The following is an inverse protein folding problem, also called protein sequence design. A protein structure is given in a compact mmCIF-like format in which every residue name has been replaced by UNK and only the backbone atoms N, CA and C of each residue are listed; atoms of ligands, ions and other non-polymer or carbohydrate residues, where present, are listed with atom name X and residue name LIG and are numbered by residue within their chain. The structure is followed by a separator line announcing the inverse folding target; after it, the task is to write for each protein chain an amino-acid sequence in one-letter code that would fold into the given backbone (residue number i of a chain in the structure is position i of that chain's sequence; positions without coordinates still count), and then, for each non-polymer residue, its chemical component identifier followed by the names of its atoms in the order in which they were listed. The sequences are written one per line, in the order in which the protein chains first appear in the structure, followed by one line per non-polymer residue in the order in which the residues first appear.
data_IF_775343082204
#
_entry.id   IF_775343082204
#
_cell.length_a   1.000
_cell.length_b   1.000
_cell.length_c   1.000
_cell.angle_alpha   90.00
_cell.angle_beta   90.00
_cell.angle_gamma   90.00
#
_symmetry.space_group_name_H-M   'P 1'
#
loop_
_entity.id
_entity.type
_entity.pdbx_description
1 polymer ?
#
# COMPACT_ATOMS: atom_id res chain seq x y z
N UNK A 1 15.72 -15.09 -1.39
CA UNK A 1 14.58 -16.31 -1.08
C UNK A 1 12.79 -15.87 -0.87
N UNK A 2 12.27 -16.20 -2.05
CA UNK A 2 10.94 -15.60 -1.90
C UNK A 2 10.00 -15.59 -0.53
N UNK A 3 8.84 -14.22 -0.34
CA UNK A 3 8.36 -13.99 0.94
C UNK A 3 7.31 -15.66 1.00
N UNK A 4 7.49 -16.44 0.43
CA UNK A 4 6.51 -17.34 0.53
C UNK A 4 6.92 -18.54 1.72
N UNK A 5 7.46 -17.96 2.94
CA UNK A 5 7.81 -18.42 3.75
C UNK A 5 8.13 -17.46 5.32
N UNK A 6 7.39 -17.71 6.17
CA UNK A 6 7.26 -16.68 7.44
C UNK A 6 7.78 -18.00 8.83
N UNK A 7 9.05 -17.88 9.03
CA UNK A 7 9.66 -18.83 10.25
C UNK A 7 9.47 -20.20 9.45
N UNK A 8 9.63 -20.58 8.38
CA UNK A 8 9.34 -21.34 7.67
C UNK A 8 8.15 -22.36 7.39
N UNK A 9 7.59 -21.65 8.13
CA UNK A 9 6.20 -21.76 7.71
C UNK A 9 5.55 -20.86 5.97
N UNK A 10 4.93 -22.14 5.23
CA UNK A 10 3.98 -21.29 4.39
C UNK A 10 3.28 -20.76 4.39
N UNK A 11 3.35 -19.38 3.74
CA UNK A 11 1.87 -18.87 3.38
C UNK A 11 1.16 -19.03 1.82
N UNK A 12 -0.27 -18.56 1.85
CA UNK A 12 -0.57 -19.02 0.79
C UNK A 12 -1.09 -17.72 0.20
N UNK A 13 -0.74 -17.26 -1.03
CA UNK A 13 -0.82 -15.90 -2.21
C UNK A 13 -2.11 -16.18 -2.84
N UNK A 14 -3.13 -15.29 -2.42
CA UNK A 14 -4.00 -15.23 -3.15
C UNK A 14 -3.59 -14.55 -4.21
N UNK A 15 -4.33 -14.39 -5.85
CA UNK A 15 -4.42 -13.62 -7.00
C UNK A 15 -5.09 -14.03 -7.60
N UNK A 16 -6.01 -13.21 -8.20
CA UNK A 16 -6.78 -13.09 -9.33
C UNK A 16 -6.21 -14.09 -10.73
N UNK A 17 -5.05 -14.19 -11.15
CA UNK A 17 -4.30 -14.13 -12.43
C UNK A 17 -3.34 -15.50 -11.95
N UNK A 18 -3.80 -16.28 -10.49
CA UNK A 18 -3.12 -17.27 -10.08
C UNK A 18 -1.73 -17.12 -10.37
N UNK A 19 -0.69 -15.97 -10.34
CA UNK A 19 0.18 -15.78 -10.61
C UNK A 19 0.84 -14.37 -10.20
N UNK A 20 0.98 -14.46 -8.71
CA UNK A 20 1.13 -13.14 -7.77
C UNK A 20 2.83 -13.10 -8.26
N UNK A 21 3.02 -11.81 -8.56
CA UNK A 21 4.01 -10.76 -9.21
C UNK A 21 5.03 -10.86 -7.92
N UNK A 22 6.00 -10.47 -8.65
CA UNK A 22 7.31 -9.64 -7.52
C UNK A 22 7.98 -8.72 -8.25
N UNK A 23 8.40 -7.51 -7.31
CA UNK A 23 8.93 -6.61 -7.50
C UNK A 23 10.47 -6.32 -7.09
N UNK A 24 11.32 -5.39 -7.75
CA UNK A 24 12.60 -5.28 -6.84
C UNK A 24 12.46 -4.90 -5.55
N UNK A 25 12.85 -4.68 -4.53
CA UNK A 25 12.65 -4.21 -3.70
C UNK A 25 14.08 -4.08 -2.85
N UNK A 26 14.32 -3.05 -2.02
CA UNK A 26 15.53 -2.96 -1.15
C UNK A 26 16.34 -4.42 -0.53
N UNK A 27 15.51 -5.11 0.04
CA UNK A 27 15.64 -7.06 0.06
C UNK A 27 15.54 -7.49 -1.00
N UNK A 28 15.92 -8.12 -1.69
CA UNK A 28 15.60 -8.84 -3.13
C UNK A 28 13.87 -8.51 -3.65
N UNK A 29 12.89 -9.27 -3.60
CA UNK A 29 11.74 -9.44 -4.05
C UNK A 29 10.75 -9.32 -3.55
N UNK A 30 9.75 -8.07 -3.62
CA UNK A 30 9.02 -7.91 -2.59
C UNK A 30 7.61 -8.66 -2.94
N UNK A 31 6.22 -8.60 -2.47
CA UNK A 31 5.00 -8.99 -3.00
C UNK A 31 4.43 -8.18 -3.48
N UNK A 32 4.11 -8.01 -4.93
CA UNK A 32 3.12 -7.41 -5.59
C UNK A 32 1.36 -6.89 -5.38
N UNK A 33 1.17 -5.88 -4.45
CA UNK A 33 -0.36 -5.82 -4.22
C UNK A 33 -1.21 -5.48 -5.63
N UNK A 34 -2.09 -6.08 -5.97
CA UNK A 34 -2.78 -4.98 -7.08
C UNK A 34 -4.02 -4.35 -6.81
N UNK A 35 -4.05 -4.18 -5.11
CA UNK A 35 -5.40 -3.15 -4.67
C UNK A 35 -7.02 -4.38 -4.69
N UNK A 36 -7.02 -5.44 -5.05
CA UNK A 36 -7.88 -6.00 -4.92
C UNK A 36 -7.74 -7.36 -4.73
N UNK A 37 -7.53 -8.01 -5.51
CA UNK A 37 -7.36 -9.40 -5.26
C UNK A 37 -6.17 -10.31 -5.16
N UNK A 38 -4.77 -9.28 -4.74
CA UNK A 38 -3.32 -10.33 -4.01
C UNK A 38 -3.48 -9.77 -2.55
N UNK A 39 -3.40 -10.78 -1.81
CA UNK A 39 -2.86 -11.30 -0.68
C UNK A 39 -2.77 -12.47 -0.17
N UNK A 40 -2.05 -12.44 1.12
CA UNK A 40 -1.36 -13.18 1.50
C UNK A 40 -1.99 -13.97 3.06
N UNK A 41 -2.32 -14.72 3.33
CA UNK A 41 -2.78 -15.83 4.10
C UNK A 41 -2.24 -16.69 4.63
N UNK A 42 -2.78 -17.40 6.16
CA UNK A 42 -2.15 -18.32 6.98
C UNK A 42 -2.86 -18.86 8.05
N UNK A 43 -3.45 -20.13 8.38
CA UNK A 43 -3.72 -20.31 9.83
C UNK A 43 -2.92 -21.35 10.33
N UNK A 44 -1.34 -21.50 9.87
CA UNK A 44 -0.60 -22.28 10.78
C UNK A 44 0.43 -21.15 11.40
N UNK A 45 0.61 -19.80 11.13
CA UNK A 45 1.06 -18.91 11.86
C UNK A 45 0.56 -18.65 12.75
N UNK A 46 0.69 -18.69 14.39
CA UNK A 46 -0.01 -18.28 15.30
C UNK A 46 0.81 -17.03 16.22
N UNK A 47 0.25 -15.92 16.73
CA UNK A 47 0.71 -15.19 17.47
C UNK A 47 0.91 -15.60 19.07
N UNK A 48 0.18 -16.45 19.29
CA UNK A 48 -0.40 -16.67 20.70
C UNK A 48 0.91 -17.17 21.79
N UNK A 49 1.68 -16.33 21.36
CA UNK A 49 3.39 -16.20 22.28
C UNK A 49 3.44 -14.84 22.80
N UNK A 50 2.26 -13.96 21.99
CA UNK A 50 2.49 -12.38 22.46
C UNK A 50 1.54 -12.20 23.66
N UNK A 51 2.14 -11.76 24.73
CA UNK A 51 1.48 -11.52 25.93
C UNK A 51 1.13 -10.22 26.72
N UNK A 52 2.29 -9.39 26.40
CA UNK A 52 2.52 -8.16 27.20
C UNK A 52 3.04 -7.20 25.67
N UNK A 53 3.85 -7.38 25.35
CA UNK A 53 4.64 -7.12 24.53
C UNK A 53 4.54 -7.19 22.94
N UNK A 54 5.07 -6.30 21.99
CA UNK A 54 4.97 -6.68 20.60
C UNK A 54 5.54 -5.16 20.00
N UNK A 55 6.63 -6.29 18.63
CA UNK A 55 6.36 -4.85 17.54
C UNK A 55 6.36 -5.85 15.97
N UNK A 56 5.59 -4.84 15.19
CA UNK A 56 5.02 -5.25 13.63
C UNK A 56 6.53 -4.15 13.25
N UNK A 57 7.42 -4.81 12.29
CA UNK A 57 7.52 -4.52 11.16
C UNK A 57 7.68 -4.44 9.64
N UNK A 58 7.25 -3.48 8.80
CA UNK A 58 7.68 -4.11 7.15
C UNK A 58 8.56 -2.58 6.47
N UNK A 59 8.54 -3.41 5.24
CA UNK A 59 8.84 -1.84 4.11
C UNK A 59 7.22 -2.49 3.21
N UNK A 60 6.47 -0.89 3.29
CA UNK A 60 5.77 -0.84 2.15
C UNK A 60 5.97 0.69 1.19
N UNK A 61 5.46 0.34 -0.25
CA UNK A 61 5.20 1.24 -0.97
C UNK A 61 3.97 1.40 -1.33
N UNK A 62 3.41 1.96 -2.17
CA UNK A 62 2.17 2.05 -2.87
C UNK A 62 2.34 3.24 -4.02
N UNK A 63 1.35 3.18 -5.10
CA UNK A 63 1.25 3.83 -5.95
C UNK A 63 -0.47 5.16 -5.59
N UNK A 64 -1.07 4.22 -5.04
CA UNK A 64 -2.64 4.66 -4.72
C UNK A 64 -2.88 3.91 -3.18
N UNK A 65 -3.23 4.86 -2.42
CA UNK A 65 -3.91 4.97 -1.05
C UNK A 65 -5.51 3.91 -1.66
N UNK A 66 -5.85 3.26 -1.00
CA UNK A 66 -7.63 2.53 -0.62
C UNK A 66 -8.55 3.44 -0.67
N UNK A 67 -9.90 3.30 -1.00
CA UNK A 67 -10.43 4.05 -0.62
C UNK A 67 -11.32 3.42 0.99
N UNK A 68 -11.23 2.41 1.38
CA UNK A 68 -11.01 2.23 2.68
C UNK A 68 -9.77 1.42 3.39
N UNK A 69 -9.69 1.50 4.39
CA UNK A 69 -8.64 1.02 5.05
C UNK A 69 -8.38 -0.29 4.99
N UNK A 70 -6.98 -0.83 4.63
CA UNK A 70 -6.15 -1.91 3.71
C UNK A 70 -5.61 -2.25 4.88
N UNK A 71 -5.20 -3.36 5.45
CA UNK A 71 -4.55 -4.10 6.36
C UNK A 71 -2.71 -4.56 5.72
N UNK A 72 -2.05 -4.21 6.23
CA UNK A 72 -0.41 -4.27 6.01
C UNK A 72 -0.26 -6.26 6.62
N UNK A 73 -0.89 -6.01 7.91
CA UNK A 73 -1.22 -7.53 8.71
C UNK A 73 -2.81 -7.09 9.72
N UNK A 74 -3.38 -8.15 9.21
CA UNK A 74 -4.40 -8.39 10.12
C UNK A 74 -4.68 -9.60 10.94
N UNK A 75 -4.50 -9.52 12.11
CA UNK A 75 -4.63 -11.41 12.96
C UNK A 75 -6.31 -10.83 13.72
N UNK A 76 -7.20 -10.00 13.48
CA UNK A 76 -8.61 -10.06 14.22
C UNK A 76 -9.51 -11.11 13.10
N UNK A 77 -10.52 -11.74 14.90
CA UNK A 77 -11.12 -13.09 14.33
C UNK A 77 -12.22 -12.75 16.06
N UNK A 78 -13.56 -12.69 15.51
CA UNK A 78 -14.35 -12.81 16.69
C UNK A 78 -13.84 -11.70 17.95
N UNK A 79 -12.79 -11.46 19.10
CA UNK A 79 -12.88 -10.38 19.95
C UNK A 79 -11.40 -10.48 19.91
N UNK A 80 -10.59 -10.77 19.17
CA UNK A 80 -9.51 -10.10 18.88
C UNK A 80 -9.53 -8.98 18.11
N UNK A 81 -8.82 -8.22 18.42
CA UNK A 81 -8.25 -6.81 17.89
C UNK A 81 -6.72 -6.71 17.72
N UNK A 82 -6.12 -7.04 16.64
CA UNK A 82 -4.66 -7.37 16.41
C UNK A 82 -4.49 -6.61 14.70
N UNK A 83 -4.37 -5.52 14.20
CA UNK A 83 -3.87 -5.01 12.81
C UNK A 83 -3.13 -3.61 12.68
N UNK A 84 -2.59 -3.60 11.80
CA UNK A 84 -1.89 -2.77 11.49
C UNK A 84 -2.55 -2.63 9.98
N UNK A 85 -2.91 -1.15 9.31
CA UNK A 85 -3.52 -0.91 8.33
C UNK A 85 -2.78 0.66 7.77
N UNK A 86 -3.11 0.98 6.55
CA UNK A 86 -3.36 2.04 6.09
C UNK A 86 -4.42 2.62 5.71
N UNK A 87 -4.75 3.51 5.80
CA UNK A 87 -5.70 4.53 5.42
C UNK A 87 -5.63 5.41 4.20
N UNK A 88 -6.95 5.70 3.72
CA UNK A 88 -7.35 6.27 2.22
C UNK A 88 -6.57 7.04 2.04
N UNK A 89 -5.83 7.86 3.07
CA UNK A 89 -4.92 8.93 2.69
C UNK A 89 -3.50 8.72 2.89
N UNK A 90 -3.46 7.32 3.71
CA UNK A 90 -1.69 7.20 3.62
C UNK A 90 -1.32 7.15 5.39
N UNK A 91 -2.65 7.30 6.48
CA UNK A 91 -2.17 6.78 7.60
C UNK A 91 -2.15 5.97 7.76
N UNK A 92 -0.95 5.85 9.08
CA UNK A 92 -0.86 4.08 10.18
C UNK A 92 -2.01 4.04 10.65
N UNK A 93 -2.35 2.85 10.58
CA UNK A 93 -3.92 3.00 11.65
C UNK A 93 -2.83 1.69 12.56
N UNK A 94 -3.00 1.63 14.13
CA UNK A 94 -2.11 0.75 14.87
C UNK A 94 -3.49 -0.01 15.79
N UNK A 95 -4.16 -0.93 15.75
CA UNK A 95 -5.28 -1.33 16.46
C UNK A 95 -4.84 -2.68 17.56
N UNK A 96 -5.01 -2.57 18.79
CA UNK A 96 -4.62 -3.48 19.63
C UNK A 96 -5.49 -3.55 20.44
N UNK A 97 -6.12 -4.95 21.25
CA UNK A 97 -6.97 -5.24 22.26
C UNK A 97 -5.90 -5.18 23.68
N UNK A 98 -6.10 -4.33 24.31
CA UNK A 98 -5.18 -4.14 25.55
C UNK A 98 -5.56 -3.86 26.89
N UNK A 99 -5.39 -4.57 27.89
CA UNK A 99 -5.81 -4.72 29.01
C UNK A 99 -7.31 -5.18 28.80
N UNK A 100 -8.01 -6.04 28.15
CA UNK A 100 -9.15 -6.45 27.20
C UNK A 100 -9.91 -4.83 27.26
N UNK A 101 -9.08 -3.55 26.77
CA UNK A 101 -9.64 -2.56 25.64
C UNK A 101 -9.13 -2.31 24.52
N UNK A 102 -10.13 -2.29 23.45
CA UNK A 102 -10.02 -1.87 22.15
C UNK A 102 -9.13 -0.72 22.09
N UNK A 103 -8.11 -0.62 21.51
CA UNK A 103 -7.08 0.55 21.43
C UNK A 103 -6.25 1.17 20.14
N UNK A 104 -6.78 2.05 20.16
CA UNK A 104 -6.31 2.47 18.15
C UNK A 104 -5.59 4.05 18.50
N UNK A 105 -4.19 3.61 17.84
CA UNK A 105 -3.46 4.73 17.14
C UNK A 105 -3.31 5.30 15.93
N UNK A 106 -3.76 6.08 15.22
CA UNK A 106 -3.30 6.35 14.21
C UNK A 106 -1.92 7.64 13.92
N UNK A 107 -1.06 7.34 12.85
CA UNK A 107 0.08 8.53 12.53
C UNK A 107 -0.54 9.56 12.58
N UNK A 108 0.36 10.60 12.93
CA UNK A 108 0.13 12.19 12.56
C UNK A 108 0.53 12.48 11.15
N UNK A 109 1.70 12.12 10.00
CA UNK A 109 2.05 11.67 8.79
C UNK A 109 1.61 10.73 8.31
N UNK A 110 1.16 10.81 6.97
CA UNK A 110 0.97 10.29 5.84
C UNK A 110 2.30 10.27 5.36
N UNK A 111 2.10 7.89 4.78
CA UNK A 111 3.66 7.34 4.48
C UNK A 111 3.25 8.50 2.10
N UNK A 112 4.31 8.29 2.03
CA UNK A 112 4.32 9.04 0.53
C UNK A 112 4.45 7.82 -0.33
N UNK A 113 3.45 7.53 -1.31
CA UNK A 113 3.75 7.15 -2.54
C UNK A 113 4.52 6.83 -3.38
N UNK A 114 5.01 5.49 -4.39
CA UNK A 114 6.53 5.75 -4.94
C UNK A 114 7.25 5.41 -4.19
N UNK A 115 7.27 5.82 -2.74
CA UNK A 115 8.54 5.22 -1.89
C UNK A 115 8.23 4.44 -1.17
N UNK A 116 9.51 3.79 -0.78
CA UNK A 116 9.17 2.76 -0.03
C UNK A 116 9.43 3.20 1.51
N UNK A 117 8.47 2.97 2.03
CA UNK A 117 8.30 3.52 3.69
C UNK A 117 8.49 2.31 4.95
N UNK A 118 9.69 2.37 5.59
CA UNK A 118 9.63 1.84 6.98
C UNK A 118 8.77 1.90 7.66
N UNK A 119 7.81 1.14 7.90
CA UNK A 119 6.78 1.07 8.93
C UNK A 119 6.92 0.15 10.61
N UNK A 120 6.72 0.57 12.07
CA UNK A 120 7.08 0.08 12.90
C UNK A 120 5.68 0.32 13.92
N UNK A 121 5.38 -0.63 14.62
CA UNK A 121 4.56 -0.55 14.97
C UNK A 121 4.68 -1.27 16.48
N UNK A 122 4.51 -0.60 18.12
CA UNK A 122 5.03 -1.09 19.17
C UNK A 122 4.35 -1.24 20.18
N UNK A 123 4.18 -2.21 20.84
CA UNK A 123 3.48 -2.16 22.61
C UNK A 123 4.32 -2.47 23.50
N UNK A 124 4.79 -1.57 24.42
CA UNK A 124 5.54 -1.08 24.90
C UNK A 124 5.29 -0.60 26.65
N UNK A 125 5.39 -2.40 27.47
CA UNK A 125 4.42 -2.00 28.64
C UNK A 125 5.81 -1.41 29.54
N UNK A 126 7.17 -1.53 29.49
CA UNK A 126 8.25 -0.76 30.18
C UNK A 126 7.95 0.53 30.41
N UNK A 127 7.46 1.37 29.24
CA UNK A 127 7.61 2.66 29.18
C UNK A 127 5.84 2.84 29.20
N UNK A 128 4.75 1.98 29.27
CA UNK A 128 3.33 2.08 29.36
C UNK A 128 3.21 2.65 27.69
N UNK A 129 3.21 2.34 26.78
CA UNK A 129 3.07 2.97 25.29
C UNK A 129 3.00 2.38 24.23
N UNK A 130 1.80 2.53 23.28
CA UNK A 130 1.78 2.02 21.99
C UNK A 130 2.47 3.28 21.19
N UNK A 131 3.05 2.89 20.40
CA UNK A 131 3.78 3.66 19.34
C UNK A 131 3.75 3.61 17.60
N UNK A 132 3.87 4.44 16.98
CA UNK A 132 3.98 4.02 15.54
C UNK A 132 5.28 5.06 15.23
N UNK A 133 6.17 4.20 14.35
CA UNK A 133 7.59 4.93 13.94
C UNK A 133 7.14 4.56 12.19
N UNK A 134 7.60 5.82 11.38
CA UNK A 134 7.36 6.37 9.93
C UNK A 134 9.06 6.16 9.63
N UNK A 135 10.03 5.51 8.80
CA UNK A 135 11.30 6.29 8.33
C UNK A 135 12.20 5.86 9.52
N UNK A 136 12.49 5.44 10.45
CA UNK A 136 13.19 5.26 11.75
C UNK A 136 12.53 6.34 12.32
N UNK A 137 11.21 6.90 12.23
CA UNK A 137 11.23 8.49 13.93
C UNK A 137 9.70 7.81 14.17
N UNK A 138 9.75 8.15 15.45
CA UNK A 138 8.77 7.72 16.48
C UNK A 138 7.52 9.29 15.53
N UNK A 139 6.85 8.41 14.85
CA UNK A 139 5.59 9.56 14.46
C UNK A 139 4.26 9.98 15.47
N UNK A 140 3.95 8.82 16.06
CA UNK A 140 2.98 8.84 17.07
C UNK A 140 2.89 8.17 18.25
N UNK A 141 2.37 8.54 19.07
CA UNK A 141 2.62 7.78 20.84
C UNK A 141 1.49 8.16 21.69
N UNK A 142 1.08 7.37 21.98
CA UNK A 142 -0.20 7.39 23.48
C UNK A 142 1.08 6.26 24.56
N UNK A 143 0.42 6.96 25.58
CA UNK A 143 0.40 6.50 27.19
C UNK A 143 -0.47 5.89 27.65
N UNK A 144 -0.43 4.46 27.81
CA UNK A 144 -1.36 3.92 29.06
C UNK A 144 -1.56 3.45 30.75
N UNK A 145 -2.47 3.71 31.06
CA UNK A 145 -2.26 2.62 32.47
C UNK A 145 -1.97 1.04 32.30
N UNK A 146 -0.99 0.95 32.75
CA UNK A 146 -0.41 -0.11 33.02
C UNK A 146 -0.68 -0.77 32.17
N UNK A 147 0.45 -1.37 31.41
CA UNK A 147 -0.27 -2.67 29.49
C UNK A 147 0.77 -3.59 30.55
N UNK A 148 -0.64 -4.50 31.00
CA UNK A 148 -0.55 -6.12 31.28
C UNK A 148 -0.79 -7.24 30.66
N UNK A 149 -1.62 -6.82 29.73
CA UNK A 149 -1.79 -8.09 28.26
C UNK A 149 -2.45 -7.35 27.24
N UNK A 150 -2.17 -8.39 26.62
CA UNK A 150 -2.23 -8.04 24.70
C UNK A 150 -3.35 -9.31 24.87
N UNK A 151 -4.73 -8.89 24.26
CA UNK A 151 -5.14 -10.26 24.15
C UNK A 151 -4.95 -10.35 22.55
N UNK A 152 -4.25 -11.40 22.41
CA UNK A 152 -3.85 -12.08 21.15
C UNK A 152 -4.41 -13.73 21.08
N UNK A 153 -5.54 -14.00 20.54
CA UNK A 153 -6.10 -15.51 20.44
C UNK A 153 -5.86 -16.07 19.03
N UNK A 154 -5.50 -17.56 18.90
CA UNK A 154 -5.24 -17.86 17.35
C UNK A 154 -6.37 -17.66 16.59
N UNK A 155 -5.83 -17.29 15.19
CA UNK A 155 -6.67 -16.24 14.05
C UNK A 155 -6.18 -16.57 12.64
N UNK A 156 -6.92 -16.69 11.99
CA UNK A 156 -6.42 -16.38 10.51
C UNK A 156 -5.55 -15.05 10.41
N UNK A 157 -4.58 -15.36 10.01
CA UNK A 157 -3.44 -14.15 9.21
C UNK A 157 -3.98 -13.94 8.06
N UNK A 158 -3.76 -12.70 8.31
CA UNK A 158 -3.82 -11.62 6.83
C UNK A 158 -3.16 -10.76 6.13
N UNK A 159 -2.41 -11.17 5.37
CA UNK A 159 -1.60 -9.52 5.16
C UNK A 159 -1.77 -8.86 3.50
N UNK A 160 -1.99 -7.77 3.49
CA UNK A 160 -2.67 -7.59 2.16
C UNK A 160 -3.77 -6.91 2.12
N UNK A 161 -4.76 -7.31 3.29
CA UNK A 161 -6.01 -7.54 2.83
C UNK A 161 -6.68 -7.33 4.12
N UNK A 162 -7.95 -6.41 4.79
CA UNK A 162 -8.07 -6.63 5.96
C UNK A 162 -9.36 -7.61 6.24
N UNK A 163 -9.11 -8.62 7.38
CA UNK A 163 -10.15 -9.79 7.55
C UNK A 163 -11.63 -9.01 7.64
N UNK A 164 -12.12 -8.36 6.91
CA UNK A 164 -13.56 -7.87 6.73
C UNK A 164 -14.07 -7.94 5.38
N UNK A 165 -15.18 -8.35 5.07
CA UNK A 165 -15.71 -8.30 3.60
C UNK A 165 -16.01 -6.58 3.29
N UNK A 166 -15.27 -6.07 2.26
CA UNK A 166 -15.24 -4.75 1.94
C UNK A 166 -15.47 -4.66 0.02
N UNK A 167 -16.42 -4.43 -0.16
CA UNK A 167 -16.57 -4.42 -1.42
C UNK A 167 -17.07 -3.41 -2.53
N UNK A 168 -16.71 -2.94 -3.44
CA UNK A 168 -17.66 -1.92 -4.79
C UNK A 168 -17.21 -2.47 -5.89
N UNK A 169 -18.62 -2.81 -6.85
CA UNK A 169 -18.86 -3.17 -7.21
C UNK A 169 -17.89 -4.88 -8.05
N UNK A 170 -18.48 -5.36 -6.93
CA UNK A 170 -17.91 -6.61 -7.27
C UNK A 170 -16.36 -6.86 -6.72
N UNK A 171 -15.58 -5.55 -6.62
CA UNK A 171 -14.01 -6.14 -5.88
C UNK A 171 -14.16 -5.56 -4.11
N UNK A 172 -13.04 -6.23 -3.62
CA UNK A 172 -12.79 -5.81 -2.88
C UNK A 172 -11.55 -4.44 -2.72
N UNK A 173 -12.27 -3.32 -2.01
CA UNK A 173 -12.04 -1.82 -1.87
C UNK A 173 -10.90 -1.84 -0.44
N UNK A 174 -10.68 -2.92 -0.11
CA UNK A 174 -10.08 -3.05 1.37
C UNK A 174 -8.53 -4.28 1.21
N UNK A 175 -8.15 -3.73 -0.01
CA UNK A 175 -7.06 -4.71 -0.50
C UNK A 175 -5.78 -4.23 -0.48
N UNK A 176 -4.56 -3.64 0.04
CA UNK A 176 -3.73 -2.85 -0.87
C UNK A 176 -3.11 -2.95 -1.82
N UNK A 177 -3.12 -1.92 -2.40
CA UNK A 177 -2.06 -1.80 -3.83
C UNK A 177 -1.08 -1.23 -3.33
N UNK A 178 0.15 -1.96 -4.33
CA UNK A 178 1.67 -1.56 -3.47
C UNK A 178 2.92 -2.79 -3.83
N UNK A 179 3.42 -2.76 -3.03
CA UNK A 179 4.04 -4.01 -2.75
C UNK A 179 5.05 -3.56 -1.09
N UNK A 180 4.71 -5.34 -0.93
CA UNK A 180 5.31 -5.14 0.80
C UNK A 180 6.39 -6.10 0.50
N UNK A 181 7.32 -5.88 1.78
CA UNK A 181 8.75 -6.66 2.17
C UNK A 181 9.04 -6.61 3.19
N UNK A 182 9.73 -7.49 3.74
CA UNK A 182 10.21 -7.77 4.58
C UNK A 182 9.17 -7.34 6.57
N UNK A 183 8.31 -7.75 5.62
CA UNK A 183 7.40 -8.34 7.17
C UNK A 183 8.37 -8.93 8.30
N UNK A 184 8.16 -8.03 9.36
CA UNK A 184 8.38 -9.01 10.88
C UNK A 184 7.97 -8.65 12.34
N UNK A 185 7.35 -9.82 12.99
CA UNK A 185 7.02 -9.99 14.05
C UNK A 185 7.27 -9.97 15.35
N UNK A 186 8.09 -9.50 16.57
CA UNK A 186 8.62 -9.91 17.30
C UNK A 186 7.89 -10.18 18.66
N UNK A 187 8.29 -10.80 19.72
CA UNK A 187 7.44 -10.72 21.23
C UNK A 187 7.76 -9.48 22.08
N UNK A 188 9.13 -8.88 21.78
CA UNK A 188 9.45 -8.09 22.28
C UNK A 188 9.08 -6.10 22.20
N UNK A 189 8.98 -5.22 22.19
CA UNK A 189 9.29 -4.09 22.33
C UNK A 189 10.46 -3.65 21.73
N UNK A 190 10.31 -2.99 20.21
CA UNK A 190 11.64 -2.39 20.16
C UNK A 190 11.63 -1.23 19.93
N UNK A 191 13.43 -0.58 20.21
CA UNK A 191 13.19 0.66 20.91
C UNK A 191 13.53 1.74 20.03
N UNK A 192 13.38 2.59 20.00
CA UNK A 192 13.48 4.05 19.33
C UNK A 192 15.38 3.89 18.64
N UNK A 193 15.62 3.90 19.30
CA UNK A 193 17.12 3.56 18.80
C UNK A 193 17.15 2.96 17.72
N UNK A 194 16.78 1.39 18.22
CA UNK A 194 16.85 0.43 17.27
C UNK A 194 15.70 0.42 15.82
N UNK A 195 14.63 1.19 15.93
CA UNK A 195 13.96 1.35 14.98
C UNK A 195 14.93 2.03 14.20
N UNK A 196 15.02 3.39 14.31
CA UNK A 196 16.32 3.88 13.81
C UNK A 196 17.13 3.76 12.98
N UNK A 197 18.32 2.60 13.67
CA UNK A 197 19.03 2.12 13.32
C UNK A 197 18.79 1.20 11.75
N UNK A 198 17.78 0.13 12.51
CA UNK A 198 17.66 -0.91 11.25
C UNK A 198 17.04 0.52 9.71
N UNK A 199 16.44 1.74 9.97
CA UNK A 199 15.93 2.19 8.59
C UNK A 199 17.16 2.60 8.25
N UNK A 200 18.67 3.26 8.81
CA UNK A 200 19.33 3.85 8.61
C UNK A 200 20.53 2.51 7.55
N UNK A 201 20.17 1.78 8.42
CA UNK A 201 20.87 0.63 7.79
C UNK A 201 20.79 0.19 6.12
N UNK A 202 19.51 0.65 5.97
CA UNK A 202 18.74 0.11 4.82
C UNK A 202 19.33 1.32 3.57
N UNK A 203 21.06 1.26 3.04
CA UNK A 203 21.46 2.11 2.03
C UNK A 203 20.77 2.06 0.83
N UNK A 204 19.65 1.18 0.59
CA UNK A 204 19.25 1.20 -0.79
C UNK A 204 18.36 2.25 -1.17
N UNK A 205 17.89 2.47 -2.50
CA UNK A 205 17.23 3.54 -3.37
C UNK A 205 15.93 3.46 -2.57
N UNK A 206 15.21 4.63 -1.91
CA UNK A 206 13.75 4.48 -1.43
C UNK A 206 13.03 4.77 -2.63
N UNK A 207 12.95 5.02 -3.97
CA UNK A 207 12.13 5.17 -5.08
C UNK A 207 11.20 3.59 -5.45
N UNK A 208 10.30 3.54 -5.16
CA UNK A 208 9.58 2.42 -5.32
C UNK A 208 9.21 1.97 -7.07
N UNK A 209 9.88 1.50 -7.91
CA UNK A 209 9.48 0.64 -9.40
C UNK A 209 8.20 -0.04 -8.61
N UNK A 210 6.89 0.50 -9.17
CA UNK A 210 5.42 -0.28 -9.05
C UNK A 210 4.99 -0.66 -9.96
N UNK A 211 5.56 -0.83 -11.44
CA UNK A 211 5.08 -0.96 -12.40
C UNK A 211 4.62 -2.68 -12.67
N UNK A 212 3.79 -3.10 -13.26
CA UNK A 212 3.59 -4.68 -13.45
C UNK A 212 3.74 -4.51 -14.97
N UNK A 213 4.49 -5.21 -15.25
CA UNK A 213 4.33 -5.88 -16.78
C UNK A 213 3.06 -6.14 -17.97
N UNK A 214 2.47 -5.31 -18.26
CA UNK A 214 0.92 -5.80 -18.78
C UNK A 214 1.92 -7.38 -19.67
N UNK A 215 2.68 -7.40 -20.43
CA UNK A 215 2.73 -8.70 -21.44
C UNK A 215 2.95 -9.68 -20.36
N UNK A 216 3.60 -9.39 -19.76
CA UNK A 216 3.38 -10.66 -18.56
C UNK A 216 2.03 -11.35 -17.87
N UNK A 217 1.67 -10.54 -17.62
CA UNK A 217 0.06 -11.03 -16.48
C UNK A 217 -0.75 -10.92 -17.51
N UNK A 218 -0.91 -10.47 -18.59
CA UNK A 218 -2.19 -10.56 -20.01
C UNK A 218 -1.20 -11.87 -20.97
N UNK A 219 0.02 -12.49 -20.57
CA UNK A 219 0.61 -13.11 -21.65
C UNK A 219 -0.61 -14.44 -21.91
N UNK A 220 -0.99 -14.23 -23.22
CA UNK A 220 -1.75 -15.12 -23.90
C UNK A 220 -3.22 -14.42 -23.78
N UNK A 221 -3.76 -13.44 -23.33
CA UNK A 221 -4.63 -12.54 -23.71
C UNK A 221 -4.93 -12.12 -24.93
N UNK A 222 -5.67 -12.93 -25.69
CA UNK A 222 -5.58 -12.52 -27.27
C UNK A 222 -6.83 -11.43 -26.84
N UNK A 223 -8.22 -10.67 -26.23
CA UNK A 223 -9.14 -9.54 -26.41
C UNK A 223 -7.94 -8.43 -25.95
N UNK A 224 -7.05 -8.79 -25.12
CA UNK A 224 -5.72 -7.50 -25.49
C UNK A 224 -5.70 -6.38 -26.14
N UNK A 225 -5.98 -5.30 -26.40
CA UNK A 225 -5.67 -4.55 -27.51
C UNK A 225 -3.70 -5.00 -27.44
N UNK A 226 -3.50 -4.36 -28.89
CA UNK A 226 -2.33 -4.19 -29.02
C UNK A 226 -1.90 -3.12 -29.58
N UNK A 227 -2.42 -2.11 -30.17
CA UNK A 227 -2.37 -0.42 -30.45
C UNK A 227 -3.15 0.33 -29.60
N UNK A 228 -3.86 -0.14 -29.29
CA UNK A 228 -5.45 0.77 -28.57
C UNK A 228 -4.37 0.92 -27.20
N UNK A 229 -4.12 2.12 -26.38
CA UNK A 229 -3.28 1.93 -25.13
C UNK A 229 -4.50 1.95 -24.04
N UNK A 230 -3.72 0.86 -22.85
CA UNK A 230 -4.75 0.08 -22.02
C UNK A 230 -3.65 0.78 -20.58
N UNK A 231 -4.15 0.89 -19.80
CA UNK A 231 -3.13 0.98 -18.29
C UNK A 231 -2.89 -0.75 -18.04
N UNK A 232 -2.01 -0.89 -16.96
CA UNK A 232 -1.35 -1.63 -16.96
C UNK A 232 -1.79 -2.94 -16.24
N UNK A 233 -2.32 -2.09 -15.00
CA UNK A 233 -3.51 -2.39 -14.47
C UNK A 233 -5.12 -2.11 -14.11
N UNK A 234 -6.17 -3.04 -13.70
CA UNK A 234 -7.01 -2.36 -12.94
C UNK A 234 -7.99 -2.00 -14.10
N UNK A 235 -8.97 -0.19 -13.72
CA UNK A 235 -9.67 0.05 -14.74
C UNK A 235 -8.94 1.74 -15.09
N UNK A 236 -9.23 2.10 -16.18
CA UNK A 236 -9.59 3.09 -17.00
C UNK A 236 -10.89 3.71 -17.80
N UNK A 237 -10.71 5.28 -18.16
CA UNK A 237 -12.28 5.60 -18.61
C UNK A 237 -11.36 7.16 -19.43
N UNK A 238 -12.35 7.44 -20.12
CA UNK A 238 -12.30 9.08 -20.52
C UNK A 238 -10.67 9.56 -20.64
N UNK A 239 -10.16 10.06 -21.40
CA UNK A 239 -9.24 11.04 -21.46
C UNK A 239 -9.44 12.33 -21.16
N UNK A 240 -8.91 13.61 -20.13
CA UNK A 240 -8.55 14.48 -19.94
C UNK A 240 -7.71 15.33 -20.86
N UNK A 241 -7.08 14.93 -21.82
CA UNK A 241 -6.40 15.55 -23.13
C UNK A 241 -5.34 14.59 -23.49
N UNK A 242 -4.60 14.86 -24.60
CA UNK A 242 -3.59 14.81 -25.52
C UNK A 242 -2.78 16.00 -25.93
N UNK A 243 -1.75 15.72 -25.13
CA UNK A 243 -0.59 17.59 -25.15
C UNK A 243 0.60 16.77 -26.05
N UNK A 244 1.38 17.36 -27.06
CA UNK A 244 2.48 17.16 -27.52
C UNK A 244 3.41 18.50 -26.80
N UNK A 245 4.23 18.16 -25.60
CA UNK A 245 4.97 18.42 -25.05
C UNK A 245 6.50 17.83 -25.11
N UNK A 246 7.69 18.67 -24.72
CA UNK A 246 9.16 18.23 -24.93
C UNK A 246 9.69 17.15 -25.38
N UNK A 247 8.81 17.35 -27.11
CA UNK A 247 9.04 15.68 -28.04
C UNK A 247 8.39 14.40 -27.67
N UNK A 248 6.80 14.59 -26.74
CA UNK A 248 6.67 13.42 -26.77
C UNK A 248 4.81 14.05 -26.63
N UNK A 249 4.21 12.62 -26.49
CA UNK A 249 2.70 13.37 -26.55
C UNK A 249 2.55 12.78 -25.05
N UNK A 250 1.45 13.63 -23.87
CA UNK A 250 1.65 12.95 -22.86
C UNK A 250 -0.37 12.82 -22.72
N UNK A 251 -1.15 12.24 -22.32
CA UNK A 251 -2.14 11.77 -22.66
C UNK A 251 -2.79 11.37 -20.93
N UNK A 252 -3.45 12.28 -20.88
CA UNK A 252 -3.98 11.70 -19.33
C UNK A 252 -5.84 11.46 -18.98
N UNK A 253 -5.55 10.32 -18.06
CA UNK A 253 -7.23 9.45 -18.50
C UNK A 253 -7.59 9.18 -17.34
N UNK A 254 -8.61 9.45 -16.90
CA UNK A 254 -9.30 8.53 -15.44
C UNK A 254 -8.52 7.29 -15.47
N UNK A 255 -8.23 7.07 -13.94
CA UNK A 255 -7.96 6.01 -13.84
C UNK A 255 -8.48 5.09 -12.14
N UNK A 256 -9.03 4.13 -11.91
CA UNK A 256 -8.80 3.71 -10.33
C UNK A 256 -7.50 2.40 -10.65
N UNK A 257 -6.66 2.94 -10.00
CA UNK A 257 -5.39 1.67 -9.77
C UNK A 257 -6.05 0.55 -8.51
N UNK A 258 -6.65 0.82 -7.73
CA UNK A 258 -7.00 0.04 -6.79
C UNK A 258 -7.81 -1.68 -7.47
N UNK A 259 -8.65 -0.79 -7.77
CA UNK A 259 -9.63 -1.93 -8.49
C UNK A 259 -10.30 -2.11 -9.94
N UNK A 260 -10.92 -2.81 -10.41
CA UNK A 260 -11.12 -2.75 -12.11
C UNK A 260 -12.77 -2.15 -11.52
N UNK A 261 -13.21 -0.86 -11.26
CA UNK A 261 -14.39 -0.43 -10.66
C UNK A 261 -14.30 1.20 -11.02
N UNK A 262 -15.26 1.32 -11.08
CA UNK A 262 -15.86 3.47 -11.66
C UNK A 262 -15.61 4.13 -10.03
N UNK A 263 -14.80 3.92 -8.98
CA UNK A 263 -14.65 4.95 -7.87
C UNK A 263 -13.60 5.12 -7.39
N UNK A 264 -13.42 6.46 -6.86
CA UNK A 264 -12.24 6.60 -5.77
C UNK A 264 -11.19 7.03 -6.97
N UNK A 265 -11.38 7.97 -7.80
CA UNK A 265 -10.77 7.99 -9.36
C UNK A 265 -9.44 8.81 -9.28
N UNK A 266 -8.64 8.37 -9.61
CA UNK A 266 -7.21 8.79 -9.84
C UNK A 266 -7.11 10.03 -11.37
N UNK A 267 -5.70 10.39 -11.80
CA UNK A 267 -5.78 10.55 -13.07
C UNK A 267 -4.59 9.59 -13.48
N UNK A 268 -4.79 8.77 -14.32
CA UNK A 268 -3.35 8.16 -15.03
C UNK A 268 -3.15 9.20 -16.01
N UNK A 269 -1.55 9.07 -16.44
CA UNK A 269 -0.24 10.15 -17.38
C UNK A 269 0.15 8.56 -18.22
N UNK A 270 -0.15 8.68 -19.65
CA UNK A 270 0.70 7.91 -20.50
C UNK A 270 1.43 8.64 -21.31
N UNK A 271 3.06 8.78 -21.45
CA UNK A 271 4.18 9.20 -22.61
C UNK A 271 3.51 8.09 -23.59
N UNK A 272 4.04 8.82 -25.31
CA UNK A 272 4.54 8.31 -26.05
C UNK A 272 5.23 9.33 -26.92
N UNK A 273 6.41 9.09 -27.47
CA UNK A 273 7.02 9.50 -28.97
C UNK A 273 6.55 9.64 -30.55
N UNK A 274 5.40 8.48 -30.88
CA UNK A 274 5.16 8.03 -31.58
C UNK A 274 3.73 7.66 -32.09
N UNK A 275 2.90 7.87 -30.87
CA UNK A 275 1.13 7.47 -30.58
C UNK A 275 0.71 6.36 -30.73
N UNK A 276 1.72 5.67 -30.54
CA UNK A 276 1.72 4.14 -31.18
C UNK A 276 2.05 2.76 -29.95
N UNK A 277 3.53 3.43 -29.57
CA UNK A 277 4.63 2.55 -28.33
C UNK A 277 4.07 3.95 -26.81
N UNK A 278 3.10 3.43 -25.77
CA UNK A 278 2.78 3.79 -24.73
C UNK A 278 3.36 3.59 -23.38
N UNK A 279 3.79 4.48 -22.50
CA UNK A 279 4.76 4.07 -21.40
C UNK A 279 3.45 4.83 -20.41
N UNK A 280 3.32 4.06 -19.57
CA UNK A 280 2.24 4.79 -18.32
C UNK A 280 3.74 5.25 -16.63
N UNK A 281 2.93 6.43 -16.93
CA UNK A 281 4.34 6.92 -16.01
C UNK A 281 3.24 6.83 -14.35
N UNK A 282 4.28 7.62 -13.67
CA UNK A 282 3.87 8.01 -12.40
C UNK A 282 2.21 8.50 -12.89
N UNK A 283 1.11 8.15 -11.24
CA UNK A 283 0.11 8.82 -11.21
C UNK A 283 0.19 10.20 -10.89
N UNK A 284 -0.11 11.29 -11.42
CA UNK A 284 0.25 12.55 -11.30
C UNK A 284 -0.95 13.46 -10.57
N UNK A 285 -1.80 13.07 -10.22
CA UNK A 285 -3.26 13.27 -9.31
C UNK A 285 -4.13 12.00 -8.80
N UNK A 286 -3.99 12.36 -7.42
CA UNK A 286 -5.02 11.42 -6.47
C UNK A 286 -5.95 11.74 -5.62
N UNK A 287 -6.74 11.47 -5.34
CA UNK A 287 -7.77 11.63 -3.90
C UNK A 287 -6.78 11.91 -2.65
N UNK A 288 -6.64 13.04 -2.13
CA UNK A 288 -6.08 13.29 -0.54
C UNK A 288 -7.45 14.10 -0.17
N UNK A 289 -6.74 13.95 1.26
CA UNK A 289 -7.84 14.70 2.60
C UNK A 289 -8.14 15.78 1.98
N UNK A 290 -9.17 16.51 2.01
CA UNK A 290 -9.63 17.58 1.43
C UNK A 290 -9.96 17.98 0.15
N UNK A 291 -8.76 17.15 -0.37
CA UNK A 291 -8.58 17.36 -2.00
C UNK A 291 -9.37 16.34 -2.93
N UNK A 292 -10.33 16.71 -3.65
CA UNK A 292 -11.21 15.26 -3.95
C UNK A 292 -11.08 14.08 -3.45
N UNK A 293 -11.43 14.15 -2.13
CA UNK A 293 -11.75 13.12 -1.28
C UNK A 293 -12.29 11.39 -1.47
N UNK A 294 -13.73 12.01 -2.54
CA UNK A 294 -14.00 11.02 -3.21
C UNK A 294 -13.57 10.26 -4.67
N UNK A 295 -12.32 10.86 -5.23
CA UNK A 295 -11.63 10.65 -6.57
C UNK A 295 -12.00 12.03 -7.20
N UNK A 296 -10.87 11.90 -7.93
CA UNK A 296 -10.39 13.30 -8.88
C UNK A 296 -11.43 12.84 -10.39
N UNK A 297 -12.49 13.29 -10.41
CA UNK A 297 -13.75 12.92 -11.17
C UNK A 297 -13.40 13.45 -12.84
N UNK A 298 -12.73 14.70 -12.50
CA UNK A 298 -12.91 15.52 -13.74
C UNK A 298 -11.81 16.78 -13.89
N UNK A 299 -11.61 17.78 -15.34
CA UNK A 299 -11.01 18.43 -15.13
C UNK A 299 -10.02 18.81 -16.54
N UNK A 300 -9.51 19.08 -16.76
CA UNK A 300 -8.50 19.05 -18.11
C UNK A 300 -7.10 19.37 -18.14
N UNK A 301 -6.56 19.83 -18.75
CA UNK A 301 -4.47 19.77 -19.17
C UNK A 301 -4.38 20.57 -19.99
N UNK A 302 -3.82 21.83 -20.06
CA UNK A 302 -3.38 22.54 -21.24
C UNK A 302 -2.01 22.80 -20.97
N UNK A 303 -1.27 23.51 -21.47
CA UNK A 303 0.06 24.06 -21.91
C UNK A 303 -0.19 25.25 -21.35
N UNK A 304 0.81 25.96 -20.08
CA UNK A 304 1.08 27.61 -19.99
C UNK A 304 2.05 27.68 -20.41
N UNK A 305 2.78 29.31 -20.85
CA UNK A 305 4.11 29.76 -20.75
C UNK A 305 3.82 30.86 -19.67
N UNK A 306 5.26 30.51 -18.83
CA UNK A 306 5.44 31.66 -17.67
C UNK A 306 7.09 31.94 -17.72
N UNK A 307 7.23 33.26 -18.05
CA UNK A 307 8.28 34.20 -18.56
C UNK A 307 10.05 32.99 -18.96
N UNK A 308 9.67 32.66 -19.88
CA UNK A 308 10.54 31.54 -20.41
C UNK A 308 10.77 29.79 -19.70
N UNK A 309 9.36 29.32 -19.31
CA UNK A 309 9.19 28.09 -18.89
C UNK A 309 8.02 27.68 -19.82
N UNK A 310 7.80 26.48 -20.54
CA UNK A 310 6.57 25.90 -20.88
C UNK A 310 6.30 25.37 -19.79
N UNK A 311 5.23 24.77 -19.03
CA UNK A 311 4.64 23.75 -17.89
C UNK A 311 3.44 23.02 -18.52
N UNK A 312 3.00 21.76 -18.01
CA UNK A 312 1.81 21.27 -18.30
C UNK A 312 0.83 21.50 -16.66
N UNK A 313 -0.08 21.69 -16.48
CA UNK A 313 -0.88 22.55 -15.56
C UNK A 313 -2.16 21.49 -15.73
N UNK A 314 -2.27 20.95 -14.63
CA UNK A 314 -3.58 20.04 -14.64
C UNK A 314 -4.76 20.19 -13.35
N UNK A 315 -5.65 20.70 -13.78
CA UNK A 315 -6.94 21.76 -13.16
C UNK A 315 -8.19 20.48 -13.09
#
# INVERSE_FOLDING_TARGET
MALDKISNKSISINNHFNRPERINASFGKALRLDGWSTYATSNEITLSGITNEFTFETWYATESFNQKEAALLDYTENSNDLYIAIGPYGNVIFTSKINEQRKQLKSKSNIKAYTWNHIVCTIDPKNNTINIYINGQLDATESLQNITSISVYPSKLMIGKRNINEQSAGFNVNTLNGAIDEISIYKNAMSALAVANKYNENTSSKVAALDIDPNIRHQGDYLRPSYHVMPNTSWANESYGLIHYNNKYHMFFQKNPNAPSLFFMHWGHFTSEDLVNWKEEIIPLRPEEGFASFGVWSGTTFLTKTQNLSSLILV
#
